data_IF_357067264526
#
_entry.id   IF_357067264526
#
_cell.length_a   1.000
_cell.length_b   1.000
_cell.length_c   1.000
_cell.angle_alpha   90.00
_cell.angle_beta   90.00
_cell.angle_gamma   90.00
#
_symmetry.space_group_name_H-M   'P 1'
#
loop_
_entity.id
_entity.type
_entity.pdbx_description
1 polymer ?
#
# COMPACT_ATOMS: atom_id res chain seq x y z
N UNK A 1 100.74 -46.31 9.39
CA UNK A 1 99.93 -47.50 8.81
C UNK A 1 99.11 -46.64 10.23
N UNK A 2 98.27 -45.95 10.31
CA UNK A 2 97.07 -45.47 11.65
C UNK A 2 95.72 -46.32 11.00
N UNK A 3 95.25 -46.91 12.22
CA UNK A 3 93.60 -47.73 12.40
C UNK A 3 92.65 -46.47 12.58
N UNK A 4 91.91 -46.89 10.96
CA UNK A 4 90.51 -45.92 11.45
C UNK A 4 89.48 -46.37 13.15
N UNK A 5 89.15 -44.64 13.26
CA UNK A 5 88.29 -45.33 14.57
C UNK A 5 86.97 -44.91 14.06
N UNK A 6 85.71 -46.04 14.88
CA UNK A 6 84.56 -46.10 14.21
C UNK A 6 83.52 -45.07 15.15
N UNK A 7 83.17 -44.23 14.34
CA UNK A 7 82.04 -43.16 15.01
C UNK A 7 80.97 -43.76 15.15
N UNK A 8 80.51 -44.07 16.43
CA UNK A 8 78.87 -44.25 16.51
C UNK A 8 78.26 -43.10 16.67
N UNK A 9 77.52 -43.03 15.85
CA UNK A 9 75.91 -42.28 15.12
C UNK A 9 74.93 -42.70 16.41
N UNK A 10 74.38 -41.54 17.29
CA UNK A 10 73.32 -42.05 18.18
C UNK A 10 72.34 -40.71 17.93
N UNK A 11 71.61 -41.62 17.51
CA UNK A 11 70.45 -40.99 16.55
C UNK A 11 69.17 -40.60 17.92
N UNK A 12 69.20 -39.68 18.05
CA UNK A 12 68.08 -38.63 19.13
C UNK A 12 66.75 -38.72 18.64
N UNK A 13 65.81 -39.49 19.06
CA UNK A 13 64.08 -39.06 18.26
C UNK A 13 63.39 -38.29 19.40
N UNK A 14 64.16 -37.28 18.72
CA UNK A 14 62.90 -35.85 19.22
C UNK A 14 60.94 -35.97 19.07
N UNK A 15 60.54 -36.57 19.65
CA UNK A 15 58.88 -36.79 20.05
C UNK A 15 58.52 -35.29 19.75
N UNK A 16 57.63 -34.79 18.94
CA UNK A 16 57.29 -33.51 19.19
C UNK A 16 55.71 -34.25 19.25
N UNK A 17 55.29 -33.22 20.22
CA UNK A 17 53.84 -33.77 21.34
C UNK A 17 53.08 -32.07 20.63
N UNK A 18 53.07 -32.54 19.24
CA UNK A 18 52.08 -31.40 19.00
C UNK A 18 50.48 -31.35 19.82
N UNK A 19 50.18 -30.59 20.67
CA UNK A 19 48.82 -30.06 21.60
C UNK A 19 48.45 -29.51 20.36
N UNK A 20 47.62 -30.02 19.62
CA UNK A 20 46.37 -29.15 18.78
C UNK A 20 45.33 -28.69 19.11
N UNK A 21 45.17 -27.09 19.59
CA UNK A 21 44.33 -26.31 20.16
C UNK A 21 43.40 -26.02 19.50
N UNK A 22 42.18 -27.64 19.44
CA UNK A 22 40.89 -27.29 18.88
C UNK A 22 39.82 -25.55 19.01
N UNK A 23 40.35 -24.90 18.28
CA UNK A 23 39.36 -23.54 18.36
C UNK A 23 38.31 -23.98 17.93
N UNK A 24 37.12 -24.25 18.80
CA UNK A 24 35.83 -24.46 18.64
C UNK A 24 35.71 -23.11 17.91
N UNK A 25 35.25 -22.76 17.03
CA UNK A 25 34.56 -21.39 16.18
C UNK A 25 33.53 -21.79 16.60
N UNK A 26 32.80 -20.89 17.57
CA UNK A 26 31.21 -20.99 17.81
C UNK A 26 30.94 -19.85 16.86
N UNK A 27 30.27 -20.08 15.92
CA UNK A 27 29.60 -19.34 15.25
C UNK A 27 28.43 -18.91 15.76
N UNK A 28 28.79 -17.37 16.25
CA UNK A 28 27.79 -16.18 16.89
C UNK A 28 26.35 -16.50 15.64
N UNK A 29 25.91 -17.28 16.62
CA UNK A 29 24.19 -17.28 15.88
C UNK A 29 23.96 -15.45 15.73
N UNK A 30 23.31 -15.11 15.04
CA UNK A 30 22.86 -13.35 14.87
C UNK A 30 21.85 -14.20 16.36
N UNK A 31 21.02 -12.94 17.01
CA UNK A 31 20.25 -13.14 17.55
C UNK A 31 18.93 -13.39 16.84
N UNK A 32 17.87 -14.33 16.95
CA UNK A 32 16.61 -14.40 16.83
C UNK A 32 15.69 -13.37 17.06
N UNK A 33 15.23 -12.50 16.27
CA UNK A 33 14.51 -11.74 16.66
C UNK A 33 13.22 -12.17 17.69
N UNK A 34 13.20 -11.72 19.04
CA UNK A 34 12.33 -12.08 20.22
C UNK A 34 11.20 -12.17 19.16
N UNK A 35 10.29 -13.46 19.55
CA UNK A 35 8.48 -13.90 19.16
C UNK A 35 8.25 -12.54 19.50
N UNK A 36 7.21 -11.81 18.74
CA UNK A 36 6.86 -10.37 19.12
C UNK A 36 7.52 -9.05 18.57
N UNK A 37 8.79 -9.27 17.98
CA UNK A 37 9.35 -8.00 17.45
C UNK A 37 8.87 -7.65 16.10
N UNK A 38 8.07 -9.00 15.55
CA UNK A 38 7.39 -8.53 13.96
C UNK A 38 6.15 -8.27 14.34
N UNK A 39 5.48 -7.90 15.35
CA UNK A 39 4.15 -8.16 15.57
C UNK A 39 3.65 -6.76 15.80
N UNK A 40 2.84 -6.24 14.74
CA UNK A 40 2.18 -4.43 14.71
C UNK A 40 2.01 -4.37 16.50
N UNK A 41 2.46 -2.94 16.61
CA UNK A 41 1.98 -2.62 17.50
C UNK A 41 0.88 -2.42 18.38
N UNK A 42 0.15 -1.87 19.71
CA UNK A 42 -1.03 -1.81 19.93
C UNK A 42 -1.22 -0.54 20.95
N UNK A 43 -1.90 0.03 20.65
CA UNK A 43 -3.00 1.35 21.03
C UNK A 43 -2.70 0.66 22.62
N UNK A 44 -3.24 2.19 23.24
CA UNK A 44 -3.51 2.33 24.80
C UNK A 44 -4.91 1.56 24.79
N UNK A 45 -5.32 1.38 24.18
CA UNK A 45 -7.05 0.35 23.83
C UNK A 45 -7.08 -1.08 23.42
N UNK A 46 -5.45 -1.87 22.95
CA UNK A 46 -5.15 -2.79 23.17
C UNK A 46 -5.46 -2.81 21.46
N UNK A 47 -6.39 -2.05 20.24
CA UNK A 47 -6.36 -2.32 19.19
C UNK A 47 -4.67 -2.51 18.41
N UNK A 48 -4.82 -2.94 17.35
CA UNK A 48 -3.61 -2.97 16.47
C UNK A 48 -3.27 -1.15 16.21
N UNK A 49 -1.84 -0.64 16.45
CA UNK A 49 -1.46 0.56 15.81
C UNK A 49 -1.40 0.83 14.45
N UNK A 50 -1.69 1.33 13.33
CA UNK A 50 -1.89 1.42 12.33
C UNK A 50 -1.22 2.99 11.56
N UNK A 51 -0.96 3.63 13.20
CA UNK A 51 -0.43 4.70 12.78
C UNK A 51 1.01 4.78 12.15
N UNK A 52 0.84 5.53 10.93
CA UNK A 52 2.43 5.60 10.67
C UNK A 52 2.23 5.87 9.13
N UNK A 53 3.42 6.08 7.99
CA UNK A 53 3.23 6.33 6.69
C UNK A 53 3.43 4.81 6.34
N UNK A 54 2.40 4.91 4.83
CA UNK A 54 1.86 3.87 4.25
C UNK A 54 1.90 3.96 2.57
N UNK A 55 2.11 2.86 2.35
CA UNK A 55 1.68 2.87 0.46
C UNK A 55 1.52 1.48 0.12
N UNK A 56 0.98 1.79 -1.30
CA UNK A 56 0.98 0.12 -1.79
C UNK A 56 1.96 0.34 -2.93
N UNK A 57 2.55 -0.81 -2.88
CA UNK A 57 3.63 -0.63 -4.16
C UNK A 57 3.11 -1.62 -5.34
N UNK A 58 2.21 -1.22 -6.03
CA UNK A 58 0.93 -1.90 -6.94
C UNK A 58 1.40 -0.97 -8.47
N UNK A 59 0.47 -1.35 -8.94
CA UNK A 59 0.02 -0.48 -10.58
C UNK A 59 -1.14 -0.40 -10.53
N UNK A 60 -2.14 -0.50 -9.13
CA UNK A 60 -3.61 -0.54 -9.15
C UNK A 60 -4.00 0.78 -9.90
N UNK A 61 -3.42 1.81 -9.45
CA UNK A 61 -4.38 3.86 -10.07
C UNK A 61 -4.20 3.54 -11.32
N UNK A 62 -3.27 2.44 -12.37
CA UNK A 62 -3.38 2.88 -13.89
C UNK A 62 -4.03 1.68 -13.90
N UNK A 63 -4.39 0.47 -13.93
CA UNK A 63 -5.35 -0.79 -13.90
C UNK A 63 -5.26 -1.39 -12.66
N UNK A 64 -6.92 -1.42 -12.10
CA UNK A 64 -7.18 -3.08 -11.57
C UNK A 64 -6.92 -3.70 -11.60
N UNK A 65 -7.10 -4.43 -12.73
CA UNK A 65 -7.17 -5.33 -13.69
C UNK A 65 -5.32 -6.01 -14.05
N UNK A 66 -5.31 -7.05 -14.54
CA UNK A 66 -4.08 -7.90 -14.80
C UNK A 66 -3.67 -7.03 -16.23
N UNK A 67 -2.71 -6.38 -16.58
CA UNK A 67 -2.25 -5.01 -17.62
C UNK A 67 -0.94 -5.23 -17.90
N UNK A 68 -0.79 -5.49 -19.12
CA UNK A 68 0.51 -4.99 -20.16
C UNK A 68 0.81 -3.81 -19.80
N UNK A 69 2.20 -3.37 -20.34
CA UNK A 69 2.66 -2.18 -20.58
C UNK A 69 2.07 -1.27 -21.62
N UNK A 70 1.68 -0.10 -21.39
CA UNK A 70 1.52 0.90 -22.07
C UNK A 70 1.70 2.53 -21.80
N UNK A 71 1.58 3.23 -22.84
CA UNK A 71 1.75 4.60 -22.94
C UNK A 71 0.57 5.04 -22.84
N UNK A 72 1.03 5.77 -21.26
CA UNK A 72 0.12 6.97 -20.77
C UNK A 72 -0.01 8.24 -20.84
N UNK A 73 -0.69 9.07 -21.02
CA UNK A 73 -0.13 10.38 -22.08
C UNK A 73 0.86 11.02 -21.51
N UNK A 74 1.26 10.99 -20.26
CA UNK A 74 2.93 11.22 -19.97
C UNK A 74 3.28 10.60 -19.01
N UNK A 75 3.09 9.32 -18.91
CA UNK A 75 4.09 8.09 -18.01
C UNK A 75 4.15 6.80 -18.38
N UNK A 76 4.80 6.41 -18.92
CA UNK A 76 4.39 4.30 -19.12
C UNK A 76 3.92 3.86 -18.11
N UNK A 77 2.86 3.28 -18.41
CA UNK A 77 2.58 2.58 -17.84
C UNK A 77 3.42 0.88 -17.29
N UNK A 78 4.22 0.52 -16.65
CA UNK A 78 4.51 -0.84 -16.41
C UNK A 78 3.67 -1.83 -16.30
N UNK A 79 3.69 -3.29 -16.85
CA UNK A 79 3.25 -3.88 -16.98
C UNK A 79 2.69 -4.05 -15.46
N UNK A 80 1.87 -5.26 -15.11
CA UNK A 80 1.57 -5.27 -13.50
C UNK A 80 0.43 -6.63 -13.36
N UNK A 81 0.24 -6.97 -12.05
CA UNK A 81 -0.65 -7.88 -11.38
C UNK A 81 -2.05 -6.91 -11.01
N UNK A 82 -3.59 -7.18 -11.42
CA UNK A 82 -4.42 -6.61 -10.88
C UNK A 82 -4.49 -6.94 -9.22
N UNK A 83 -5.50 -5.93 -8.63
CA UNK A 83 -5.92 -6.13 -7.00
C UNK A 83 -6.53 -7.01 -7.19
N UNK A 84 -7.72 -6.69 -8.37
CA UNK A 84 -9.14 -7.29 -8.27
C UNK A 84 -8.84 -8.78 -8.30
N UNK A 85 -9.54 -9.44 -7.25
CA UNK A 85 -9.99 -11.06 -6.84
C UNK A 85 -10.33 -12.29 -8.22
N UNK A 86 -9.90 -12.76 -8.34
CA UNK A 86 -9.80 -13.40 -9.78
C UNK A 86 -9.98 -12.81 -11.04
N UNK A 87 -9.24 -11.43 -11.23
CA UNK A 87 -8.79 -10.14 -11.98
C UNK A 87 -10.48 -10.45 -13.17
N UNK A 88 -11.43 -10.31 -12.49
CA UNK A 88 -12.95 -10.11 -13.52
C UNK A 88 -13.60 -9.74 -12.74
N UNK A 89 -13.97 -8.14 -13.04
CA UNK A 89 -14.97 -7.40 -12.41
C UNK A 89 -16.16 -7.43 -13.10
N UNK A 90 -17.39 -7.54 -12.65
CA UNK A 90 -18.84 -8.12 -12.87
C UNK A 90 -19.55 -7.04 -13.61
N UNK A 91 -19.20 -6.48 -14.40
CA UNK A 91 -19.89 -5.46 -15.06
C UNK A 91 -21.60 -5.58 -15.58
N UNK A 92 -22.41 -5.14 -15.75
CA UNK A 92 -23.57 -5.23 -16.61
C UNK A 92 -23.25 -4.73 -18.08
N UNK A 93 -23.93 -4.95 -18.63
CA UNK A 93 -23.36 -4.81 -20.27
C UNK A 93 -23.18 -3.31 -20.70
N UNK A 94 -24.19 -2.55 -20.09
CA UNK A 94 -23.82 -1.04 -20.49
C UNK A 94 -23.22 -0.25 -19.88
N UNK A 95 -23.11 -0.50 -18.48
CA UNK A 95 -21.66 -0.05 -17.85
C UNK A 95 -20.28 -0.51 -18.72
N UNK A 96 -20.36 -1.74 -18.78
CA UNK A 96 -18.71 -2.34 -19.60
C UNK A 96 -19.20 -1.00 -20.87
N UNK A 97 -19.75 -0.86 -21.15
CA UNK A 97 -19.69 -0.04 -22.85
C UNK A 97 -19.49 1.32 -21.95
N UNK A 98 -19.84 1.46 -20.95
CA UNK A 98 -19.67 3.00 -20.50
C UNK A 98 -17.97 2.98 -20.16
N UNK A 99 -17.61 2.05 -19.21
CA UNK A 99 -16.13 1.30 -19.10
C UNK A 99 -15.35 1.36 -20.58
N UNK A 100 -15.82 0.96 -21.40
CA UNK A 100 -14.96 1.07 -22.77
C UNK A 100 -14.72 2.73 -23.14
N UNK A 101 -15.78 3.47 -23.16
CA UNK A 101 -15.57 4.95 -23.50
C UNK A 101 -14.41 5.61 -22.59
N UNK A 102 -14.64 5.27 -21.32
CA UNK A 102 -13.83 6.33 -20.28
C UNK A 102 -12.20 5.60 -20.81
N UNK A 103 -11.98 4.34 -20.61
CA UNK A 103 -10.66 3.88 -21.16
C UNK A 103 -10.28 4.60 -22.48
N UNK A 104 -11.23 5.01 -23.71
CA UNK A 104 -10.96 5.32 -24.80
C UNK A 104 -10.44 7.17 -24.52
N UNK A 105 -11.24 7.31 -23.78
CA UNK A 105 -10.92 9.23 -23.24
C UNK A 105 -9.90 9.43 -21.90
N UNK A 106 -9.36 8.22 -21.52
CA UNK A 106 -9.10 8.30 -20.13
C UNK A 106 -7.28 9.42 -20.34
N UNK A 107 -6.94 9.67 -21.25
CA UNK A 107 -5.70 10.48 -20.99
C UNK A 107 -6.44 12.21 -21.03
N UNK A 108 -7.78 12.13 -21.73
CA UNK A 108 -8.26 13.73 -20.90
C UNK A 108 -9.25 13.35 -19.63
N UNK A 109 -10.07 12.62 -19.01
CA UNK A 109 -10.88 12.63 -18.74
C UNK A 109 -11.07 11.65 -17.12
N UNK A 110 -9.51 11.21 -16.75
CA UNK A 110 -9.38 10.75 -16.02
C UNK A 110 -9.51 11.79 -14.49
N UNK A 111 -10.55 11.31 -13.91
CA UNK A 111 -10.64 12.57 -12.62
C UNK A 111 -9.81 13.20 -11.83
N UNK A 112 -8.94 12.16 -11.71
CA UNK A 112 -7.78 12.09 -10.95
C UNK A 112 -6.33 12.53 -11.02
N UNK A 113 -6.17 11.77 -12.40
CA UNK A 113 -5.04 12.40 -12.49
C UNK A 113 -4.70 13.06 -13.51
N UNK A 114 -5.70 13.49 -14.36
CA UNK A 114 -5.82 14.42 -15.88
C UNK A 114 -6.57 16.00 -14.90
N UNK A 115 -7.90 15.17 -14.33
CA UNK A 115 -9.10 16.23 -13.74
C UNK A 115 -8.42 17.04 -12.50
N UNK A 116 -7.61 16.64 -11.53
CA UNK A 116 -6.83 16.34 -10.59
C UNK A 116 -7.84 16.86 -9.37
N UNK A 117 -9.01 16.28 -9.59
CA UNK A 117 -9.78 15.78 -8.49
C UNK A 117 -9.62 15.10 -7.30
N UNK A 118 -10.34 14.80 -6.24
CA UNK A 118 -9.70 13.89 -5.45
C UNK A 118 -10.47 12.58 -5.58
N UNK A 119 -9.12 11.73 -5.34
CA UNK A 119 -9.23 10.01 -6.07
C UNK A 119 -10.79 9.21 -5.71
N UNK A 120 -11.42 9.62 -4.60
CA UNK A 120 -12.33 8.68 -4.15
C UNK A 120 -11.51 7.36 -3.31
N UNK A 121 -12.69 7.11 -2.69
CA UNK A 121 -12.48 5.35 -2.11
C UNK A 121 -12.77 4.54 -2.84
N UNK A 122 -11.93 3.46 -3.38
CA UNK A 122 -11.02 3.34 -2.26
C UNK A 122 -9.29 3.35 -3.44
N UNK A 123 -9.79 3.98 -4.15
CA UNK A 123 -8.26 4.52 -5.16
C UNK A 123 -7.75 5.78 -4.50
N UNK A 124 -7.80 6.01 -3.62
CA UNK A 124 -6.60 7.09 -2.65
C UNK A 124 -5.34 5.89 -1.96
N UNK A 125 -6.07 5.35 -1.68
CA UNK A 125 -5.51 4.13 -0.95
C UNK A 125 -3.71 3.48 -1.47
N UNK A 126 -4.44 3.25 -3.24
CA UNK A 126 -3.24 2.93 -3.65
C UNK A 126 -3.06 3.46 -5.07
N UNK A 127 -2.97 4.83 -4.77
CA UNK A 127 -2.15 5.95 -5.81
C UNK A 127 -0.99 5.74 -5.48
N UNK A 128 -0.09 6.13 -6.33
CA UNK A 128 1.55 5.59 -5.79
C UNK A 128 1.96 6.32 -5.58
N UNK A 129 1.50 7.14 -4.32
CA UNK A 129 1.81 8.26 -3.53
C UNK A 129 1.61 7.54 -1.72
N UNK A 130 2.58 7.93 -0.61
CA UNK A 130 2.59 7.44 0.54
C UNK A 130 0.93 8.00 0.82
N UNK A 131 0.44 7.76 2.28
CA UNK A 131 -0.66 8.40 3.17
C UNK A 131 -0.11 7.79 3.90
N UNK A 132 -0.54 8.90 4.92
CA UNK A 132 -0.60 9.14 6.78
C UNK A 132 -1.41 8.29 7.63
N UNK A 133 -1.44 7.39 8.45
CA UNK A 133 -2.69 7.08 9.33
C UNK A 133 -2.74 7.58 10.56
N UNK A 134 -3.08 8.60 10.94
CA UNK A 134 -3.24 9.08 12.80
C UNK A 134 -4.31 8.25 12.94
N UNK A 135 -3.97 7.62 14.00
CA UNK A 135 -5.66 6.28 14.49
C UNK A 135 -5.31 7.28 16.28
N UNK A 136 -6.69 7.53 16.72
CA UNK A 136 -7.14 8.10 17.60
C UNK A 136 -7.98 7.05 18.08
N UNK A 137 -8.82 6.64 19.90
CA UNK A 137 -9.92 6.65 20.32
C UNK A 137 -10.72 6.90 19.63
N UNK A 138 -11.92 6.78 18.68
CA UNK A 138 -13.18 7.13 18.45
C UNK A 138 -13.01 7.62 17.10
N UNK A 139 -11.73 7.84 16.36
CA UNK A 139 -11.51 8.60 15.04
C UNK A 139 -10.05 8.23 14.33
N UNK A 140 -9.74 7.89 13.47
CA UNK A 140 -8.47 7.84 12.63
C UNK A 140 -8.81 8.87 11.21
N UNK A 141 -7.96 9.22 11.14
CA UNK A 141 -7.34 10.24 9.97
C UNK A 141 -6.43 9.86 9.38
N UNK A 142 -6.78 9.89 7.86
CA UNK A 142 -5.77 9.91 7.03
C UNK A 142 -5.50 10.58 5.89
N UNK A 143 -4.40 10.95 5.72
CA UNK A 143 -3.71 12.12 4.74
C UNK A 143 -3.13 11.87 4.07
N UNK A 144 -3.32 12.22 2.71
CA UNK A 144 -2.99 11.42 1.18
C UNK A 144 -2.25 12.55 0.77
N UNK A 145 -0.93 11.62 0.50
CA UNK A 145 -0.08 13.05 -0.44
C UNK A 145 -0.30 13.44 -1.77
N UNK A 146 -1.62 12.57 -2.16
CA UNK A 146 -1.66 13.09 -3.64
C UNK A 146 -2.87 13.71 -3.33
N UNK A 147 -2.63 14.95 -3.99
CA UNK A 147 -4.41 16.14 -3.87
C UNK A 147 -4.40 16.72 -2.86
N UNK A 148 -3.65 16.79 -1.48
CA UNK A 148 -3.92 16.87 -0.28
C UNK A 148 -4.71 16.26 0.19
N UNK A 149 -5.73 15.03 0.10
CA UNK A 149 -6.79 14.11 0.54
C UNK A 149 -6.74 14.67 1.70
N UNK A 150 -7.64 14.45 2.49
CA UNK A 150 -8.06 14.21 3.72
C UNK A 150 -9.13 13.69 3.76
N UNK A 151 -9.21 12.30 4.75
CA UNK A 151 -10.37 10.99 5.31
C UNK A 151 -10.39 10.96 6.41
N UNK A 152 -11.98 10.88 6.99
CA UNK A 152 -11.85 10.25 8.46
C UNK A 152 -12.40 9.81 8.59
N UNK A 153 -12.54 8.61 9.42
CA UNK A 153 -13.00 7.53 9.82
C UNK A 153 -14.25 7.16 11.13
N UNK A 154 -14.92 7.71 11.42
CA UNK A 154 -15.67 7.83 12.49
C UNK A 154 -16.00 6.43 13.04
N UNK A 155 -15.13 6.27 14.44
CA UNK A 155 -15.51 4.56 15.27
C UNK A 155 -16.54 5.15 16.48
N UNK A 156 -17.23 6.10 16.26
CA UNK A 156 -17.79 6.54 17.12
C UNK A 156 -19.15 5.60 17.91
N UNK A 157 -19.80 5.31 15.82
CA UNK A 157 -21.00 4.55 15.91
C UNK A 157 -21.89 5.58 15.56
N UNK A 158 -21.86 6.68 15.54
CA UNK A 158 -22.87 7.94 15.31
C UNK A 158 -23.31 7.55 13.86
N UNK A 159 -24.84 7.68 13.97
CA UNK A 159 -25.34 7.53 13.06
C UNK A 159 -25.40 8.14 11.72
N UNK A 160 -25.60 7.92 10.60
CA UNK A 160 -25.47 8.99 9.37
C UNK A 160 -26.81 9.70 9.31
N UNK A 161 -28.02 9.81 9.73
CA UNK A 161 -29.26 10.22 9.70
C UNK A 161 -29.38 11.34 9.13
N UNK A 162 -28.42 12.10 10.12
CA UNK A 162 -27.70 13.32 9.49
C UNK A 162 -27.37 13.98 8.10
N UNK A 163 -26.75 12.79 7.23
CA UNK A 163 -26.70 12.96 6.06
C UNK A 163 -27.37 12.70 4.81
N UNK A 164 -28.50 12.58 5.35
CA UNK A 164 -30.01 12.51 5.17
C UNK A 164 -30.29 14.21 3.90
N UNK A 165 -30.20 13.84 2.26
CA UNK A 165 -30.33 14.99 1.67
C UNK A 165 -29.52 15.69 1.62
N UNK A 166 -27.91 15.66 1.94
CA UNK A 166 -26.64 16.26 1.83
C UNK A 166 -26.38 15.58 0.53
N UNK A 167 -24.96 16.39 -0.34
CA UNK A 167 -24.77 15.70 -1.32
C UNK A 167 -23.93 14.70 -0.96
N UNK A 168 -23.29 14.06 -2.00
CA UNK A 168 -22.31 13.13 -1.94
C UNK A 168 -20.63 13.78 -1.55
N UNK A 169 -19.59 12.78 -1.16
CA UNK A 169 -18.54 13.50 -0.55
C UNK A 169 -17.36 12.76 -1.54
N UNK A 170 -16.46 13.34 -1.64
CA UNK A 170 -15.16 13.15 -2.75
C UNK A 170 -14.72 11.60 -2.09
N UNK A 171 -14.88 12.04 -0.84
CA UNK A 171 -13.66 10.42 -0.04
C UNK A 171 -14.71 9.79 0.63
N UNK A 172 -15.82 10.29 0.34
CA UNK A 172 -17.30 9.76 1.32
C UNK A 172 -17.53 9.53 2.41
N UNK A 173 -18.58 9.06 3.12
CA UNK A 173 -18.82 9.02 4.37
C UNK A 173 -18.40 7.91 5.32
N UNK A 174 -17.16 7.96 6.26
CA UNK A 174 -16.38 6.56 6.61
C UNK A 174 -16.17 6.75 8.36
N UNK A 175 -17.20 5.24 8.06
CA UNK A 175 -18.35 4.84 9.54
C UNK A 175 -16.91 3.01 9.86
N UNK A 176 -15.99 3.63 10.76
CA UNK A 176 -15.02 2.03 11.06
C UNK A 176 -15.78 1.45 12.39
N UNK A 177 -15.44 -0.19 12.15
CA UNK A 177 -15.47 -0.43 13.76
C UNK A 177 -14.40 -1.59 13.55
N UNK A 178 -13.86 -1.82 14.83
CA UNK A 178 -13.36 -3.36 15.29
C UNK A 178 -13.81 -4.38 15.31
N UNK A 179 -13.54 -5.34 14.11
CA UNK A 179 -13.49 -7.01 14.38
C UNK A 179 -12.39 -7.70 14.65
N UNK A 180 -12.46 -8.08 15.70
CA UNK A 180 -11.05 -8.20 16.30
C UNK A 180 -9.59 -7.73 16.38
N UNK A 181 -8.65 -7.74 15.52
CA UNK A 181 -7.77 -7.12 15.23
C UNK A 181 -7.83 -6.40 13.81
N UNK A 182 -9.00 -6.82 13.15
CA UNK A 182 -9.51 -6.14 11.79
C UNK A 182 -9.79 -5.32 12.35
N UNK A 183 -9.82 -3.68 11.38
CA UNK A 183 -10.85 -2.28 10.96
C UNK A 183 -11.29 -2.48 10.01
N UNK A 184 -12.97 -2.41 10.40
CA UNK A 184 -13.96 -2.59 9.30
C UNK A 184 -14.55 -1.39 8.66
N UNK A 185 -14.36 -0.50 7.55
CA UNK A 185 -14.90 0.60 7.30
C UNK A 185 -15.95 0.17 6.30
N UNK A 186 -16.94 0.86 6.55
CA UNK A 186 -18.27 0.83 6.00
C UNK A 186 -17.99 2.56 4.92
N UNK A 187 -18.12 2.49 3.87
CA UNK A 187 -17.60 3.53 3.32
C UNK A 187 -19.16 3.91 2.64
N UNK A 188 -20.34 4.92 2.58
CA UNK A 188 -21.36 5.42 1.44
C UNK A 188 -21.11 6.85 0.90
N UNK A 189 -22.22 7.25 0.56
CA UNK A 189 -22.21 8.98 -0.18
C UNK A 189 -21.02 9.14 -0.92
N UNK A 190 -20.16 8.34 -1.67
CA UNK A 190 -19.28 8.56 -2.55
C UNK A 190 -19.75 9.21 -4.11
N UNK A 191 -18.43 9.98 -4.56
CA UNK A 191 -19.20 11.13 -5.41
C UNK A 191 -18.92 10.38 -6.74
N UNK A 192 -20.03 10.03 -7.53
CA UNK A 192 -19.83 9.32 -8.59
C UNK A 192 -18.98 9.57 -10.07
N UNK A 193 -18.46 10.87 -9.95
CA UNK A 193 -17.66 11.39 -10.80
C UNK A 193 -15.77 11.13 -10.36
N UNK A 194 -15.46 10.20 -9.43
CA UNK A 194 -14.56 9.67 -9.27
C UNK A 194 -14.45 7.77 -9.95
N UNK A 195 -13.11 7.24 -10.44
CA UNK A 195 -12.89 6.30 -11.17
C UNK A 195 -12.30 5.51 -10.17
N UNK A 196 -11.94 4.50 -10.45
CA UNK A 196 -11.10 2.92 -9.73
C UNK A 196 -9.84 3.39 -9.89
N UNK A 197 -9.67 3.77 -11.30
CA UNK A 197 -8.83 3.65 -11.64
C UNK A 197 -8.41 4.44 -13.22
N UNK A 198 -7.26 4.48 -13.47
CA UNK A 198 -6.91 5.00 -14.93
C UNK A 198 -7.62 4.81 -16.44
N UNK A 199 -7.78 3.00 -15.85
CA UNK A 199 -7.89 2.59 -17.10
C UNK A 199 -9.51 2.51 -17.28
N UNK A 200 -9.87 3.25 -16.54
CA UNK A 200 -11.59 3.97 -16.41
C UNK A 200 -12.53 3.00 -15.79
N UNK A 201 -12.27 2.20 -15.34
CA UNK A 201 -13.05 1.79 -14.22
C UNK A 201 -14.18 2.60 -13.10
N UNK A 202 -14.80 2.59 -13.10
CA UNK A 202 -15.90 3.37 -12.56
C UNK A 202 -17.60 2.81 -11.28
N UNK A 203 -17.74 3.62 -10.91
CA UNK A 203 -19.03 3.53 -10.28
C UNK A 203 -20.22 4.34 -10.13
N UNK A 204 -21.27 4.13 -9.63
CA UNK A 204 -22.37 5.04 -9.68
C UNK A 204 -22.47 5.71 -8.51
N UNK A 205 -23.45 7.27 -8.29
CA UNK A 205 -23.79 7.23 -6.65
C UNK A 205 -24.27 6.35 -5.77
N UNK A 206 -24.35 4.75 -6.11
CA UNK A 206 -25.11 3.76 -5.28
C UNK A 206 -23.51 3.01 -5.06
N UNK A 207 -22.78 3.16 -4.96
CA UNK A 207 -21.56 2.66 -4.24
C UNK A 207 -21.34 2.70 -3.14
N UNK A 208 -21.23 1.36 -2.62
CA UNK A 208 -20.89 1.04 -1.53
C UNK A 208 -19.39 0.39 -1.41
N UNK A 209 -18.86 0.84 -0.75
CA UNK A 209 -17.62 0.01 0.06
C UNK A 209 -17.38 -0.70 1.58
N UNK A 210 -17.14 -1.26 1.21
CA UNK A 210 -16.47 -2.44 2.88
C UNK A 210 -14.97 -2.39 2.62
N UNK A 211 -13.77 -2.03 3.42
CA UNK A 211 -12.88 -2.12 3.43
C UNK A 211 -12.71 -2.79 4.82
N UNK A 212 -11.42 -3.38 4.49
CA UNK A 212 -10.82 -4.16 5.81
C UNK A 212 -9.01 -3.95 5.66
N UNK A 213 -8.84 -3.55 7.19
CA UNK A 213 -7.52 -3.71 7.67
C UNK A 213 -6.45 -4.16 8.59
N UNK A 214 -6.22 -5.37 7.79
CA UNK A 214 -5.84 -6.39 9.07
C UNK A 214 -4.56 -6.37 8.88
N UNK A 215 -3.49 -6.29 9.75
CA UNK A 215 -2.05 -6.64 10.33
C UNK A 215 -1.98 -8.00 9.99
N UNK A 216 -0.64 -7.96 9.08
CA UNK A 216 0.02 -8.84 8.81
C UNK A 216 1.02 -9.15 9.76
N UNK A 217 2.32 -8.28 9.45
CA UNK A 217 2.86 -8.12 10.99
C UNK A 217 3.48 -6.19 10.98
N UNK A 218 4.51 -6.23 11.84
CA UNK A 218 4.80 -4.81 12.39
C UNK A 218 4.38 -3.74 11.08
N UNK A 219 5.06 -3.90 9.65
CA UNK A 219 5.01 -2.99 8.94
C UNK A 219 4.33 -3.32 7.45
N UNK A 220 3.22 -4.41 7.98
CA UNK A 220 2.31 -5.43 6.42
C UNK A 220 1.06 -5.10 7.08
N UNK A 221 -0.01 -4.14 6.08
CA UNK A 221 -1.09 -4.77 6.52
C UNK A 221 -1.97 -4.91 5.24
N UNK A 222 -2.84 -5.87 5.48
CA UNK A 222 -3.68 -6.51 4.13
C UNK A 222 -4.35 -5.71 4.45
N UNK A 223 -4.90 -5.44 3.14
CA UNK A 223 -6.15 -4.55 2.79
C UNK A 223 -6.90 -4.99 1.83
N UNK A 224 -8.10 -4.96 1.93
CA UNK A 224 -9.09 -5.74 1.18
C UNK A 224 -10.61 -4.67 0.57
N UNK A 225 -11.40 -4.12 0.10
CA UNK A 225 -12.48 -3.79 -0.36
C UNK A 225 -13.14 -4.74 -1.16
N UNK A 226 -14.41 -5.12 -0.38
CA UNK A 226 -15.53 -5.07 -1.22
C UNK A 226 -16.36 -3.88 -1.85
N UNK A 227 -16.55 -4.10 -3.20
CA UNK A 227 -17.14 -3.12 -3.76
C UNK A 227 -18.70 -3.57 -4.53
N UNK A 228 -19.61 -2.81 -4.22
CA UNK A 228 -21.08 -2.94 -4.24
C UNK A 228 -21.59 -2.01 -5.26
N UNK A 229 -22.42 -2.20 -5.97
CA UNK A 229 -22.88 -0.76 -6.92
C UNK A 229 -23.80 -1.82 -7.94
N UNK A 230 -25.14 -1.79 -7.45
CA UNK A 230 -25.79 -2.89 -7.95
C UNK A 230 -26.43 -1.98 -9.34
N UNK A 231 -25.92 -0.74 -9.90
CA UNK A 231 -26.28 -0.03 -10.67
C UNK A 231 -25.26 -0.41 -11.87
N UNK A 232 -23.47 -0.30 -11.40
CA UNK A 232 -22.64 -0.83 -12.06
C UNK A 232 -22.81 -2.30 -12.46
N UNK A 233 -22.39 -2.78 -11.22
CA UNK A 233 -21.98 -4.02 -11.22
C UNK A 233 -23.19 -5.56 -11.42
N UNK A 234 -23.27 -6.88 -11.37
CA UNK A 234 -24.60 -7.75 -11.28
C UNK A 234 -24.18 -8.54 -10.18
N UNK A 235 -23.13 -8.18 -9.14
CA UNK A 235 -22.94 -8.75 -8.03
C UNK A 235 -21.52 -8.30 -7.40
N UNK A 236 -21.29 -8.08 -5.92
CA UNK A 236 -19.81 -7.41 -5.23
C UNK A 236 -18.67 -8.62 -5.53
N UNK A 237 -17.90 -7.64 -5.95
CA UNK A 237 -16.64 -7.95 -6.14
C UNK A 237 -15.72 -7.30 -5.24
N UNK A 238 -14.04 -8.00 -5.28
CA UNK A 238 -12.65 -7.12 -4.27
C UNK A 238 -11.73 -7.08 -4.93
N UNK A 239 -10.98 -6.13 -4.51
CA UNK A 239 -9.62 -5.94 -4.61
C UNK A 239 -8.79 -6.61 -3.38
N UNK A 240 -7.87 -7.02 -3.03
CA UNK A 240 -7.11 -7.38 -1.96
C UNK A 240 -5.18 -7.04 -2.39
N UNK A 241 -4.82 -6.56 -1.38
CA UNK A 241 -3.25 -6.01 -1.88
C UNK A 241 -2.70 -5.76 -0.45
N UNK A 242 -1.52 -6.01 -0.05
CA UNK A 242 -0.38 -5.46 1.11
C UNK A 242 -0.39 -3.77 0.78
N UNK A 243 -0.12 -3.39 1.89
CA UNK A 243 0.33 -1.68 2.51
C UNK A 243 1.57 -2.30 3.52
N UNK A 244 2.28 -1.13 2.85
CA UNK A 244 3.69 -1.06 2.60
C UNK A 244 4.40 0.03 3.96
N UNK A 245 4.59 -0.56 5.42
CA UNK A 245 5.07 0.47 6.17
C UNK A 245 6.35 1.09 5.64
N UNK A 246 6.40 2.56 5.73
CA UNK A 246 7.51 2.95 5.17
C UNK A 246 8.60 3.76 6.53
N UNK A 247 9.91 2.92 6.60
CA UNK A 247 10.13 3.06 8.10
C UNK A 247 11.34 4.16 7.62
N UNK A 248 11.68 4.72 6.86
CA UNK A 248 12.73 5.91 6.97
C UNK A 248 12.19 6.43 8.04
N UNK A 249 12.91 7.37 9.19
CA UNK A 249 12.67 8.07 10.15
C UNK A 249 12.50 9.53 9.93
N UNK A 250 12.72 9.80 8.38
CA UNK A 250 13.47 11.45 7.81
C UNK A 250 12.15 11.54 6.42
N UNK A 251 11.20 10.66 6.47
CA UNK A 251 10.38 10.95 5.59
C UNK A 251 9.40 11.27 6.46
N UNK A 252 8.91 12.55 5.21
CA UNK A 252 7.63 13.25 5.30
C UNK A 252 6.67 13.11 4.04
N UNK A 253 5.53 13.23 4.94
CA UNK A 253 4.82 13.40 3.64
C UNK A 253 4.30 14.93 2.89
N UNK A 254 5.15 15.06 1.74
CA UNK A 254 4.85 15.97 1.19
C UNK A 254 3.75 15.80 0.39
N UNK A 255 2.78 17.11 0.24
CA UNK A 255 1.61 18.13 -0.90
C UNK A 255 2.05 17.52 -1.94
N UNK A 256 1.81 16.77 -2.83
CA UNK A 256 1.84 16.64 -4.09
C UNK A 256 0.61 17.56 -4.66
N UNK A 257 0.43 18.21 -5.95
CA UNK A 257 -0.66 19.12 -6.30
C UNK A 257 -0.22 18.91 -7.52
N UNK A 258 -1.33 17.92 -8.08
CA UNK A 258 -1.35 17.53 -9.08
C UNK A 258 -1.39 19.05 -10.52
N UNK A 259 -2.03 20.17 -10.18
CA UNK A 259 -2.15 21.39 -11.20
C UNK A 259 -0.74 21.66 -10.93
N UNK A 260 0.54 21.59 -10.48
CA UNK A 260 1.87 21.70 -10.77
C UNK A 260 2.32 21.46 -12.18
N UNK A 261 1.77 19.84 -12.65
CA UNK A 261 2.39 19.45 -13.90
C UNK A 261 1.55 20.15 -14.86
N UNK A 262 0.30 20.53 -14.57
CA UNK A 262 -0.85 21.65 -16.04
C UNK A 262 0.13 22.58 -15.79
N UNK A 263 0.40 23.44 -14.69
CA UNK A 263 0.62 24.79 -14.66
C UNK A 263 2.15 25.31 -14.57
N UNK A 264 3.37 23.49 -15.60
CA UNK A 264 4.19 23.55 -15.34
C UNK A 264 4.62 25.03 -16.56
N UNK A 265 4.79 25.01 -17.26
CA UNK A 265 4.85 26.38 -18.13
C UNK A 265 4.74 27.94 -17.07
N UNK A 266 3.77 27.70 -16.56
CA UNK A 266 3.60 28.87 -15.24
C UNK A 266 4.74 29.07 -14.44
N UNK A 267 5.15 28.25 -13.84
CA UNK A 267 6.03 27.73 -12.94
C UNK A 267 7.45 26.99 -13.36
N UNK A 268 7.88 26.87 -15.55
CA UNK A 268 9.10 26.46 -15.35
C UNK A 268 10.17 27.24 -15.16
N UNK A 269 10.02 29.07 -14.84
CA UNK A 269 11.07 29.40 -14.31
C UNK A 269 11.66 29.67 -12.60
N UNK A 270 10.65 28.75 -12.27
CA UNK A 270 10.64 28.32 -10.40
C UNK A 270 11.37 27.30 -10.14
N UNK A 271 11.54 26.12 -11.20
CA UNK A 271 12.07 25.18 -11.10
C UNK A 271 13.87 24.98 -11.23
N UNK A 272 14.70 25.27 -10.17
CA UNK A 272 15.81 25.12 -10.29
C UNK A 272 16.69 24.29 -11.85
N UNK A 273 17.21 25.04 -12.14
CA UNK A 273 18.00 23.78 -13.19
C UNK A 273 19.32 22.97 -12.98
#
# INVERSE_FOLDING_TARGET
>A
MRPFGRLTLVTSVVIIVSTGLLIAGGQATAPRPAAGANQMPRTADGKPDFSGIWQALNTAAWDIQDHTSSLASFLGVPPGRGVVEGNEIPYKPAALEQKKKNFAQRAKEDPAFVKCLLPGVPRATYMPYPFEIIQNPGLIGIRYAFARAVRTIDLTGRSRDWLKGWPDFWMGDSRGKWDGDTLVVDVQKLDERTWFDHAGNFHSEALHVIERYSPIDRDHIQYEATIEDPNVFTRPWKISMPLYRIIDRNVEIYEWDCRFDQDSEKYKDAIPK
#
